data_IF_737254250745
#
_entry.id   IF_737254250745
#
_cell.length_a   1.000
_cell.length_b   1.000
_cell.length_c   1.000
_cell.angle_alpha   90.00
_cell.angle_beta   90.00
_cell.angle_gamma   90.00
#
_symmetry.space_group_name_H-M   'P 1'
#
loop_
_entity.id
_entity.type
_entity.pdbx_description
1 polymer ?
#
# COMPACT_ATOMS: atom_id res chain seq x y z
N UNK A 1 -31.64 7.13 2.52
CA UNK A 1 -30.36 6.30 2.01
C UNK A 1 -30.10 5.83 0.62
N UNK A 2 -29.93 6.93 -0.09
CA UNK A 2 -29.71 6.42 -1.38
C UNK A 2 -28.81 5.09 -1.94
N UNK A 3 -28.79 4.54 -3.17
CA UNK A 3 -28.39 2.97 -3.20
C UNK A 3 -26.85 3.54 -3.54
N UNK A 4 -26.11 3.02 -2.73
CA UNK A 4 -24.39 2.29 -2.45
C UNK A 4 -24.34 1.89 -4.06
N UNK A 5 -23.69 2.72 -4.98
CA UNK A 5 -22.85 2.43 -6.35
C UNK A 5 -21.32 2.04 -5.92
N UNK A 6 -21.48 0.66 -5.98
CA UNK A 6 -19.99 -0.52 -5.96
C UNK A 6 -19.29 0.09 -7.04
N UNK A 7 -18.51 0.33 -7.88
CA UNK A 7 -17.94 -0.36 -9.07
C UNK A 7 -16.67 -1.29 -8.47
N UNK A 8 -17.00 -2.72 -9.24
CA UNK A 8 -15.97 -3.64 -9.49
C UNK A 8 -14.95 -3.37 -9.88
N UNK A 9 -13.64 -4.06 -9.17
CA UNK A 9 -12.44 -3.81 -9.63
C UNK A 9 -11.78 -4.07 -8.71
N UNK A 10 -11.07 -5.55 -8.96
CA UNK A 10 -10.50 -6.26 -8.20
C UNK A 10 -8.86 -5.94 -7.43
N UNK A 11 -8.57 -5.08 -8.71
CA UNK A 11 -7.10 -4.04 -7.87
C UNK A 11 -6.96 -2.57 -9.03
N UNK A 12 -6.65 -1.77 -8.24
CA UNK A 12 -6.21 -0.71 -8.95
C UNK A 12 -4.53 -0.51 -8.53
N UNK A 13 -4.25 -1.01 -10.09
CA UNK A 13 -3.00 -1.22 -10.16
C UNK A 13 -1.84 0.11 -10.93
N UNK A 14 -1.13 0.89 -10.36
CA UNK A 14 -0.45 2.04 -10.78
C UNK A 14 1.06 2.01 -11.19
N UNK A 15 1.71 2.08 -12.12
CA UNK A 15 2.82 1.78 -12.59
C UNK A 15 3.86 2.99 -12.12
N UNK A 16 4.68 2.66 -11.69
CA UNK A 16 5.66 4.07 -11.43
C UNK A 16 5.01 5.16 -10.92
N UNK A 17 4.76 4.97 -9.25
CA UNK A 17 4.39 6.22 -8.62
C UNK A 17 5.62 7.30 -8.44
N UNK A 18 5.88 8.26 -8.86
CA UNK A 18 6.69 9.02 -8.37
C UNK A 18 7.05 9.34 -6.76
N UNK A 19 8.11 9.74 -6.80
CA UNK A 19 8.54 10.12 -4.93
C UNK A 19 7.60 11.27 -4.53
N UNK A 20 6.91 11.94 -5.24
CA UNK A 20 6.12 13.39 -4.88
C UNK A 20 5.50 13.31 -3.38
N UNK A 21 5.37 14.53 -3.18
CA UNK A 21 4.73 15.07 -1.62
C UNK A 21 3.54 14.34 -1.80
N UNK A 22 2.95 13.71 -1.11
CA UNK A 22 1.38 13.08 -0.70
C UNK A 22 0.92 14.10 0.09
N UNK A 23 -0.04 15.66 -0.71
CA UNK A 23 -0.37 16.59 0.21
C UNK A 23 -1.21 16.35 1.07
N UNK A 24 -2.50 15.25 0.32
CA UNK A 24 -3.56 15.08 0.99
C UNK A 24 -3.35 13.17 1.22
N UNK A 25 -3.76 13.02 2.03
CA UNK A 25 -3.83 11.42 1.92
C UNK A 25 -5.67 10.78 2.64
N UNK A 26 -6.11 12.05 2.26
CA UNK A 26 -7.66 11.45 3.02
C UNK A 26 -8.16 10.42 1.92
N UNK A 27 -7.99 10.99 0.63
CA UNK A 27 -8.95 10.08 -0.36
C UNK A 27 -7.92 8.71 -0.47
N UNK A 28 -6.81 8.44 -0.32
CA UNK A 28 -6.23 6.83 -0.02
C UNK A 28 -6.70 6.48 1.24
N UNK A 29 -7.03 7.25 2.61
CA UNK A 29 -7.55 6.73 3.89
C UNK A 29 -8.65 6.27 3.62
N UNK A 30 -9.81 6.83 2.70
CA UNK A 30 -10.89 6.99 2.31
C UNK A 30 -10.76 5.28 1.47
N UNK A 31 -10.22 5.73 0.80
CA UNK A 31 -10.56 4.08 -0.23
C UNK A 31 -9.77 2.89 0.60
N UNK A 32 -8.60 2.75 1.34
CA UNK A 32 -8.58 1.71 2.28
C UNK A 32 -9.25 1.54 3.37
N UNK A 33 -10.14 2.80 3.81
CA UNK A 33 -11.04 1.93 5.00
C UNK A 33 -12.28 1.86 4.20
N UNK A 34 -12.66 1.96 3.55
CA UNK A 34 -13.98 1.37 2.90
C UNK A 34 -15.35 2.12 2.72
N UNK A 35 -14.46 3.66 3.10
CA UNK A 35 -15.22 4.67 2.83
C UNK A 35 -15.99 5.15 1.60
N UNK A 36 -17.18 5.70 1.25
CA UNK A 36 -17.71 6.46 0.33
C UNK A 36 -16.75 7.64 -0.31
N UNK A 37 -16.39 7.57 -1.64
CA UNK A 37 -15.98 8.88 -2.08
C UNK A 37 -16.55 8.99 -2.98
N UNK A 38 -16.13 9.99 -3.73
CA UNK A 38 -16.98 11.06 -4.84
C UNK A 38 -16.04 10.48 -6.05
N UNK A 39 -16.72 10.83 -7.18
CA UNK A 39 -15.69 11.09 -8.53
C UNK A 39 -16.83 11.20 -9.25
N UNK A 40 -16.24 11.87 -10.58
CA UNK A 40 -17.12 12.51 -11.72
C UNK A 40 -16.33 12.15 -13.29
N UNK A 41 -17.58 11.20 -13.94
CA UNK A 41 -17.19 11.10 -15.03
C UNK A 41 -17.10 12.58 -15.76
N UNK A 42 -15.85 12.52 -16.41
CA UNK A 42 -15.26 13.99 -17.69
C UNK A 42 -17.08 14.85 -18.13
N UNK A 43 -16.76 16.09 -17.30
CA UNK A 43 -18.42 16.32 -18.17
C UNK A 43 -19.47 15.76 -17.93
N UNK A 44 -19.63 15.17 -16.68
CA UNK A 44 -21.05 15.01 -16.52
C UNK A 44 -21.22 14.93 -14.61
N UNK A 45 -22.30 13.95 -14.69
CA UNK A 45 -22.74 14.57 -13.04
C UNK A 45 -21.64 13.64 -11.95
N UNK A 46 -21.56 14.38 -10.54
CA UNK A 46 -20.97 13.89 -9.80
C UNK A 46 -21.25 12.34 -8.91
N UNK A 47 -20.67 11.22 -8.77
CA UNK A 47 -21.32 10.34 -8.11
C UNK A 47 -20.73 9.56 -6.98
N UNK A 48 -21.40 8.93 -5.95
CA UNK A 48 -20.77 8.77 -4.66
C UNK A 48 -20.40 6.96 -5.20
N UNK A 49 -19.34 6.41 -4.79
CA UNK A 49 -19.35 5.29 -4.60
C UNK A 49 -18.52 4.65 -2.94
N UNK A 50 -18.47 2.92 -3.24
CA UNK A 50 -17.71 2.64 -2.14
C UNK A 50 -16.79 1.57 -3.23
N UNK A 51 -15.30 2.14 -3.31
CA UNK A 51 -14.20 1.20 -3.83
C UNK A 51 -14.23 0.20 -2.86
N UNK A 52 -14.38 -1.00 -3.78
CA UNK A 52 -13.46 -2.51 -3.52
C UNK A 52 -11.98 -2.16 -4.06
N UNK A 53 -11.77 -1.93 -4.98
CA UNK A 53 -10.19 -2.04 -5.29
C UNK A 53 -9.43 -2.24 -4.82
N UNK A 54 -8.50 -3.05 -4.23
CA UNK A 54 -7.40 -2.93 -3.73
C UNK A 54 -6.15 -2.12 -3.85
N UNK A 55 -5.42 -0.79 -3.81
CA UNK A 55 -4.52 -0.35 -4.71
C UNK A 55 -3.04 -0.95 -4.41
N UNK A 56 -2.22 -1.02 -5.91
CA UNK A 56 -1.40 -1.60 -5.59
C UNK A 56 -0.34 -0.74 -6.68
N UNK A 57 0.90 -0.10 -5.93
CA UNK A 57 1.89 0.55 -6.53
C UNK A 57 2.91 -0.45 -6.95
N UNK A 58 3.50 0.37 -7.86
CA UNK A 58 5.39 -0.13 -8.09
C UNK A 58 5.96 1.27 -7.54
N UNK A 59 6.62 1.23 -6.94
CA UNK A 59 7.52 2.32 -6.72
C UNK A 59 9.30 2.52 -6.56
N UNK A 60 10.15 3.44 -7.30
CA UNK A 60 11.19 3.45 -6.79
C UNK A 60 12.15 3.99 -5.64
N UNK A 61 10.71 4.81 -5.56
CA UNK A 61 11.35 6.02 -4.79
C UNK A 61 10.02 5.87 -3.73
N UNK A 62 10.05 5.96 -2.23
CA UNK A 62 8.43 6.06 -1.66
C UNK A 62 8.12 7.31 -1.48
N UNK A 63 6.57 7.35 -1.59
CA UNK A 63 6.41 8.82 -1.54
C UNK A 63 6.46 9.53 -0.27
N UNK A 64 6.48 11.02 -0.22
CA UNK A 64 6.44 11.46 1.79
C UNK A 64 5.46 11.55 1.25
N UNK A 65 5.04 12.42 2.85
CA UNK A 65 3.70 12.63 3.14
C UNK A 65 3.87 13.84 4.31
N UNK A 66 2.60 14.44 4.00
CA UNK A 66 2.37 14.97 5.48
C UNK A 66 1.78 14.49 6.79
N UNK A 67 1.39 13.23 5.93
CA UNK A 67 0.65 12.40 7.12
C UNK A 67 1.77 11.15 7.94
N UNK A 68 1.80 11.94 9.31
CA UNK A 68 2.64 10.59 10.40
C UNK A 68 1.85 9.96 11.03
N UNK A 69 0.55 9.74 10.85
CA UNK A 69 -0.27 8.98 11.73
C UNK A 69 -0.13 8.03 11.50
N UNK A 70 -0.29 7.02 12.68
CA UNK A 70 -0.80 5.43 12.68
C UNK A 70 -1.26 4.84 11.95
N UNK A 71 -2.99 5.60 11.32
CA UNK A 71 -3.22 5.69 10.39
C UNK A 71 -3.04 5.47 9.14
N UNK A 72 -2.00 6.45 8.87
CA UNK A 72 -1.39 5.88 7.65
C UNK A 72 -0.78 4.86 7.19
N UNK A 73 0.12 5.23 8.31
CA UNK A 73 1.14 3.45 8.18
C UNK A 73 0.76 2.56 8.22
N UNK A 74 -0.68 2.06 8.94
CA UNK A 74 -0.96 0.62 9.11
C UNK A 74 -1.77 0.36 7.74
N UNK A 75 -1.86 1.14 7.06
CA UNK A 75 -2.78 0.60 5.52
C UNK A 75 -1.74 0.04 4.44
N UNK A 76 -0.16 0.23 4.52
CA UNK A 76 0.48 0.03 3.42
C UNK A 76 1.66 -1.24 3.81
N UNK A 77 1.45 -1.93 3.17
CA UNK A 77 2.00 -3.05 3.06
C UNK A 77 3.06 -2.73 1.95
N UNK A 78 4.79 -2.57 2.53
CA UNK A 78 5.74 -2.30 2.00
C UNK A 78 6.18 -3.86 1.50
N UNK A 79 6.54 -4.28 0.38
CA UNK A 79 7.30 -5.28 -0.39
C UNK A 79 8.61 -4.98 -0.63
N UNK A 80 9.69 -4.87 -0.44
CA UNK A 80 11.08 -4.73 -0.83
C UNK A 80 11.60 -5.30 -1.92
N UNK A 81 11.79 -5.38 -3.04
CA UNK A 81 12.55 -6.18 -4.37
C UNK A 81 13.55 -5.60 -4.16
N UNK A 82 14.61 -6.38 -3.14
CA UNK A 82 16.25 -5.74 -3.41
C UNK A 82 17.51 -6.28 -4.45
N UNK A 83 16.80 -6.68 -5.61
CA UNK A 83 17.55 -7.74 -6.51
C UNK A 83 17.70 -6.42 -7.56
N UNK A 84 18.57 -7.05 -8.23
CA UNK A 84 18.60 -5.94 -9.65
C UNK A 84 19.50 -6.90 -10.80
N UNK A 85 18.80 -6.92 -11.44
CA UNK A 85 18.61 -8.04 -12.94
C UNK A 85 19.27 -7.81 -13.73
N UNK A 86 19.85 -6.34 -14.08
CA UNK A 86 20.52 -5.57 -15.08
C UNK A 86 21.56 -6.14 -15.21
N UNK A 87 21.56 -6.91 -16.94
CA UNK A 87 22.72 -7.80 -18.00
C UNK A 87 21.98 -9.16 -17.65
N UNK A 88 21.18 -9.43 -16.69
CA UNK A 88 20.98 -10.94 -16.41
C UNK A 88 19.81 -11.07 -16.89
N UNK A 89 18.70 -10.48 -17.11
CA UNK A 89 17.25 -9.83 -17.07
C UNK A 89 16.81 -11.39 -18.16
N UNK A 90 16.05 -11.88 -17.51
CA UNK A 90 15.15 -13.05 -18.24
C UNK A 90 13.76 -12.60 -18.98
N UNK A 91 14.32 -11.77 -20.90
CA UNK A 91 13.10 -11.37 -21.63
C UNK A 91 11.98 -12.03 -22.08
N UNK A 92 11.76 -13.06 -21.37
CA UNK A 92 10.84 -14.55 -21.11
C UNK A 92 9.99 -14.45 -20.36
N UNK A 93 9.85 -13.71 -19.16
CA UNK A 93 9.81 -13.97 -17.68
C UNK A 93 8.21 -13.61 -17.85
N UNK A 94 7.61 -12.71 -18.80
CA UNK A 94 5.96 -11.94 -18.33
C UNK A 94 5.72 -13.59 -19.01
N UNK A 95 6.04 -13.88 -20.80
CA UNK A 95 5.81 -14.94 -21.11
C UNK A 95 5.26 -16.22 -20.30
N UNK A 96 6.28 -16.87 -19.69
CA UNK A 96 6.23 -17.67 -18.38
C UNK A 96 5.53 -17.18 -17.45
N UNK A 97 5.66 -16.72 -17.03
CA UNK A 97 4.33 -16.19 -15.65
C UNK A 97 2.99 -15.88 -16.19
N UNK A 98 2.55 -15.72 -17.65
CA UNK A 98 1.18 -15.40 -17.72
C UNK A 98 0.72 -16.65 -18.73
N UNK A 99 1.36 -18.14 -18.27
CA UNK A 99 1.18 -19.01 -18.82
C UNK A 99 -0.47 -19.96 -18.05
N UNK A 100 -1.57 -20.32 -18.54
CA UNK A 100 -2.27 -20.68 -17.37
C UNK A 100 -1.78 -21.51 -16.71
N UNK A 101 -1.15 -22.45 -16.47
CA UNK A 101 -0.32 -23.58 -15.37
C UNK A 101 0.38 -22.44 -14.61
N UNK A 102 1.16 -21.67 -15.06
CA UNK A 102 0.99 -20.54 -13.68
C UNK A 102 0.41 -19.50 -12.85
N UNK A 103 -0.49 -19.04 -13.54
CA UNK A 103 -1.66 -18.78 -13.30
C UNK A 103 -2.00 -19.16 -12.47
N UNK A 104 -2.96 -20.61 -12.47
CA UNK A 104 -3.81 -21.38 -11.86
C UNK A 104 -2.62 -21.46 -10.89
N UNK A 105 -1.48 -22.15 -10.61
CA UNK A 105 -0.55 -22.39 -9.76
C UNK A 105 -0.29 -20.80 -8.66
N UNK A 106 -0.54 -19.82 -8.82
CA UNK A 106 -0.29 -18.85 -8.25
C UNK A 106 -1.39 -18.61 -7.74
N UNK A 107 -2.81 -18.66 -7.93
CA UNK A 107 -4.25 -18.75 -7.70
C UNK A 107 -4.43 -19.55 -6.70
N UNK A 108 -3.97 -20.79 -6.62
CA UNK A 108 -4.48 -22.34 -5.96
C UNK A 108 -3.47 -22.05 -4.84
N UNK A 109 -2.06 -21.34 -4.58
CA UNK A 109 -1.51 -20.92 -3.46
C UNK A 109 -2.35 -19.82 -2.87
N UNK A 110 -2.87 -18.90 -3.33
CA UNK A 110 -3.37 -17.70 -2.38
C UNK A 110 -4.18 -18.30 -1.76
N UNK A 111 -5.49 -19.19 -2.55
CA UNK A 111 -6.64 -19.62 -2.48
C UNK A 111 -6.21 -20.55 -1.34
N UNK A 112 -5.35 -21.31 -1.45
CA UNK A 112 -4.60 -22.59 0.13
C UNK A 112 -4.54 -21.40 1.51
N UNK A 113 -4.16 -20.34 1.25
CA UNK A 113 -3.49 -19.26 1.95
C UNK A 113 -4.57 -18.52 2.67
N UNK A 114 -5.80 -18.12 1.92
CA UNK A 114 -6.76 -17.74 2.27
C UNK A 114 -7.47 -17.74 3.89
N UNK A 115 -7.83 -19.30 4.21
CA UNK A 115 -8.16 -19.78 5.42
C UNK A 115 -7.18 -19.02 6.39
N UNK A 116 -5.93 -18.83 6.50
CA UNK A 116 -5.43 -18.57 7.44
C UNK A 116 -5.20 -17.22 7.56
N UNK A 117 -5.60 -16.41 6.81
CA UNK A 117 -4.96 -14.89 6.46
C UNK A 117 -6.77 -14.53 7.27
N UNK A 118 -7.85 -14.84 7.11
CA UNK A 118 -9.09 -14.64 7.08
C UNK A 118 -8.80 -15.30 9.24
N UNK A 119 -8.72 -16.01 9.33
CA UNK A 119 -8.52 -16.49 10.65
C UNK A 119 -7.84 -15.35 11.48
N UNK A 120 -6.50 -14.72 10.96
CA UNK A 120 -5.68 -14.16 11.14
C UNK A 120 -6.19 -12.66 11.56
N UNK A 121 -6.62 -12.77 10.79
CA UNK A 121 -7.45 -10.74 10.56
C UNK A 121 -6.62 -10.13 9.56
N UNK A 122 -5.25 -10.05 9.20
CA UNK A 122 -4.50 -9.52 8.83
C UNK A 122 -2.84 -10.09 8.08
N UNK A 123 -2.00 -9.67 7.23
CA UNK A 123 -0.90 -10.18 6.83
C UNK A 123 -0.30 -10.48 7.95
N UNK A 124 0.72 -11.83 7.44
CA UNK A 124 2.06 -12.23 7.95
C UNK A 124 3.26 -11.32 7.37
N UNK A 125 4.00 -10.57 7.86
CA UNK A 125 5.13 -10.00 7.36
C UNK A 125 6.70 -10.34 7.77
N UNK A 126 6.91 -10.83 6.48
CA UNK A 126 8.39 -11.35 6.88
C UNK A 126 9.20 -10.24 7.10
N UNK A 127 10.30 -10.90 7.94
CA UNK A 127 11.65 -9.80 8.65
C UNK A 127 12.04 -8.72 7.63
N UNK A 128 12.25 -8.89 5.80
CA UNK A 128 12.27 -7.47 5.36
C UNK A 128 11.21 -7.12 4.90
N UNK A 129 10.10 -7.37 4.92
CA UNK A 129 8.76 -6.80 4.84
C UNK A 129 8.21 -5.72 5.93
N UNK A 130 8.89 -6.07 7.28
CA UNK A 130 9.14 -5.45 8.61
C UNK A 130 9.75 -4.62 8.56
N UNK A 131 11.04 -4.49 8.03
CA UNK A 131 12.16 -3.55 7.69
C UNK A 131 12.15 -2.50 7.22
N UNK A 132 11.14 -3.06 5.68
CA UNK A 132 10.53 -2.05 4.78
C UNK A 132 9.72 -0.88 5.43
N UNK A 133 9.02 -1.61 6.05
CA UNK A 133 7.70 -0.65 6.57
C UNK A 133 8.13 0.30 7.67
N UNK A 134 9.27 -0.37 8.63
CA UNK A 134 9.92 1.05 9.46
C UNK A 134 10.85 1.99 8.81
N UNK A 135 11.35 1.50 7.48
CA UNK A 135 12.27 2.58 6.76
C UNK A 135 11.53 3.49 6.31
N UNK A 136 9.93 3.22 5.64
CA UNK A 136 9.05 3.78 5.53
C UNK A 136 8.64 4.93 6.26
N UNK A 137 8.75 4.39 7.52
CA UNK A 137 7.46 5.12 8.65
C UNK A 137 8.90 5.94 8.79
N UNK A 138 10.99 5.53 8.79
CA UNK A 138 11.46 6.83 9.19
C UNK A 138 11.52 7.84 8.07
N UNK A 139 11.65 7.49 6.90
CA UNK A 139 11.33 8.53 5.76
C UNK A 139 10.25 9.32 6.35
N UNK A 140 9.16 9.27 6.35
CA UNK A 140 8.34 10.31 6.43
C UNK A 140 8.31 10.92 7.85
N UNK A 141 8.80 10.38 8.51
CA UNK A 141 8.71 10.85 10.12
C UNK A 141 10.02 11.34 10.49
N UNK A 142 10.55 12.20 9.86
CA UNK A 142 12.23 12.70 10.31
C UNK A 142 12.17 13.01 11.31
N UNK A 143 11.38 14.12 11.79
CA UNK A 143 11.60 14.67 13.17
C UNK A 143 11.04 13.28 13.53
N UNK A 144 10.21 12.84 14.07
CA UNK A 144 10.31 11.64 15.40
C UNK A 144 11.93 10.60 14.95
N UNK A 145 12.55 10.45 13.95
CA UNK A 145 13.92 9.83 13.73
C UNK A 145 14.98 10.19 14.29
N UNK A 146 14.78 12.01 14.00
CA UNK A 146 15.95 12.48 14.62
C UNK A 146 15.71 12.77 16.01
N UNK A 147 14.10 12.90 16.84
CA UNK A 147 14.10 12.61 18.63
C UNK A 147 14.79 11.22 18.95
N UNK A 148 14.41 9.85 18.31
CA UNK A 148 14.80 8.73 18.52
C UNK A 148 16.47 8.62 18.42
N UNK A 149 16.44 8.84 17.60
CA UNK A 149 18.59 8.96 17.13
C UNK A 149 19.30 9.93 18.28
N UNK A 150 19.07 10.98 18.55
CA UNK A 150 20.07 12.54 18.84
C UNK A 150 19.45 12.90 19.80
N UNK A 151 17.96 12.28 20.79
CA UNK A 151 17.48 13.03 21.31
C UNK A 151 17.70 11.81 23.15
N UNK A 152 17.68 12.12 24.06
CA UNK A 152 17.25 11.31 25.26
C UNK A 152 15.84 12.10 26.36
N UNK A 153 14.81 11.62 25.70
CA UNK A 153 13.19 11.96 26.42
C UNK A 153 13.46 11.39 27.58
N UNK A 154 13.61 12.74 28.68
CA UNK A 154 13.13 12.30 29.92
C UNK A 154 11.88 12.18 30.08
N UNK A 155 11.57 11.71 31.46
CA UNK A 155 9.80 12.01 31.78
C UNK A 155 10.02 13.73 31.65
N UNK A 156 8.47 13.83 31.91
CA UNK A 156 7.98 14.92 31.53
C UNK A 156 8.01 15.88 33.33
N UNK A 157 8.96 16.86 33.22
CA UNK A 157 9.20 17.53 34.42
C UNK A 157 7.84 18.21 34.88
N UNK A 158 7.55 17.57 36.40
CA UNK A 158 6.39 17.39 37.06
C UNK A 158 5.46 19.00 37.60
N UNK A 159 5.75 19.82 36.43
CA UNK A 159 5.05 21.11 36.89
C UNK A 159 3.76 21.43 35.77
#
# INVERSE_FOLDING_TARGET
MGPRIVIPGDANIAGDIDGSYLESTATFKAITGGDTVSAEHKGRDRFDFTPWAVPVFSANKIPSSADTTVGYFRRWLVLPFPHDFTGREDRNLDHRLSTPAELEGIAAKAIAALPRLLDRGDFELGESANAAREEFARRVDQVRTWIDECCKVTDAAPW
#
